data_IF_649728644649
#
_entry.id   IF_649728644649
#
_cell.length_a   1.000
_cell.length_b   1.000
_cell.length_c   1.000
_cell.angle_alpha   90.00
_cell.angle_beta   90.00
_cell.angle_gamma   90.00
#
_symmetry.space_group_name_H-M   'P 1'
#
loop_
_entity.id
_entity.type
_entity.pdbx_description
1 polymer ?
#
# COMPACT_ATOMS: atom_id res chain seq x y z
N UNK A 1 -15.17 35.74 -21.45
CA UNK A 1 -14.89 35.45 -19.73
C UNK A 1 -15.28 34.25 -20.58
N UNK A 2 -13.70 33.64 -20.06
CA UNK A 2 -13.33 32.21 -20.17
C UNK A 2 -13.26 31.39 -18.72
N UNK A 3 -14.00 30.81 -18.10
CA UNK A 3 -13.27 30.05 -16.69
C UNK A 3 -12.86 28.98 -16.86
N UNK A 4 -11.86 28.64 -16.47
CA UNK A 4 -10.94 27.20 -16.71
C UNK A 4 -11.29 26.94 -14.80
N UNK A 5 -10.81 25.36 -15.01
CA UNK A 5 -11.18 24.95 -13.40
C UNK A 5 -10.18 23.34 -13.62
N UNK A 6 -9.28 23.55 -12.49
CA UNK A 6 -8.57 22.13 -12.68
C UNK A 6 -8.68 21.20 -11.42
N UNK A 7 -9.49 19.65 -12.16
CA UNK A 7 -9.72 18.61 -11.54
C UNK A 7 -8.83 17.71 -11.53
N UNK A 8 -8.74 17.01 -10.17
CA UNK A 8 -7.61 15.92 -10.06
C UNK A 8 -8.12 15.07 -11.03
N UNK A 9 -7.95 13.81 -11.07
CA UNK A 9 -8.61 12.14 -11.41
C UNK A 9 -9.20 11.29 -10.50
N UNK A 10 -8.06 11.24 -9.40
CA UNK A 10 -8.40 10.02 -8.56
C UNK A 10 -9.23 10.97 -7.61
N UNK A 11 -10.09 9.80 -7.17
CA UNK A 11 -11.40 10.40 -6.06
C UNK A 11 -12.08 11.24 -6.22
N UNK A 12 -11.75 11.98 -7.86
CA UNK A 12 -12.81 13.11 -7.85
C UNK A 12 -13.52 12.80 -9.38
N UNK A 13 -12.76 12.47 -10.70
CA UNK A 13 -13.25 12.11 -11.21
C UNK A 13 -13.28 11.08 -11.50
N UNK A 14 -12.60 9.78 -11.19
CA UNK A 14 -12.98 8.09 -10.96
C UNK A 14 -12.58 7.94 -9.69
N UNK A 15 -13.24 7.03 -9.33
CA UNK A 15 -12.90 5.75 -7.61
C UNK A 15 -12.19 5.02 -8.11
N UNK A 16 -10.98 5.09 -8.25
CA UNK A 16 -9.50 4.07 -8.66
C UNK A 16 -9.66 3.14 -7.28
N UNK A 17 -9.49 2.26 -7.80
CA UNK A 17 -9.32 0.88 -6.65
C UNK A 17 -8.44 0.68 -5.55
N UNK A 18 -7.32 1.94 -5.08
CA UNK A 18 -6.32 2.40 -4.63
C UNK A 18 -5.71 1.22 -3.42
N UNK A 19 -7.23 1.14 -2.53
CA UNK A 19 -6.73 0.17 -1.45
C UNK A 19 -6.90 -1.26 -2.18
N UNK A 20 -6.98 -1.68 -2.95
CA UNK A 20 -7.31 -2.98 -3.29
C UNK A 20 -5.71 -3.46 -3.99
N UNK A 21 -5.19 -2.36 -4.73
CA UNK A 21 -4.07 -2.49 -5.40
C UNK A 21 -2.71 -2.45 -4.73
N UNK A 22 -2.77 -2.19 -3.36
CA UNK A 22 -1.80 -2.10 -2.15
C UNK A 22 -1.75 -3.27 -1.62
N UNK A 23 -3.75 -4.24 -1.44
CA UNK A 23 -3.38 -5.12 -0.85
C UNK A 23 -3.67 -6.11 -1.94
N UNK A 24 -3.43 -5.86 -2.72
CA UNK A 24 -3.31 -7.29 -4.20
C UNK A 24 -1.79 -7.57 -4.33
N UNK A 25 -0.53 -6.29 -4.01
CA UNK A 25 0.33 -6.59 -4.84
C UNK A 25 0.93 -6.98 -3.14
N UNK A 26 0.87 -6.89 -2.16
CA UNK A 26 1.19 -7.42 -1.03
C UNK A 26 1.45 -8.49 -0.90
N UNK A 27 -0.15 -8.82 -0.76
CA UNK A 27 -0.39 -10.67 -0.97
C UNK A 27 0.66 -11.25 -2.04
N UNK A 28 0.58 -10.69 -3.23
CA UNK A 28 1.51 -11.52 -4.19
C UNK A 28 3.25 -11.76 -3.93
N UNK A 29 3.57 -10.31 -3.01
CA UNK A 29 4.92 -10.22 -3.25
C UNK A 29 5.17 -11.66 -1.82
N UNK A 30 4.39 -11.54 -0.11
CA UNK A 30 4.19 -12.43 0.35
C UNK A 30 4.16 -13.96 0.14
N UNK A 31 3.29 -14.24 -1.15
CA UNK A 31 2.94 -15.41 -1.89
C UNK A 31 4.23 -16.02 -2.54
N UNK A 32 5.24 -14.92 -3.63
CA UNK A 32 5.96 -15.57 -4.17
C UNK A 32 8.01 -14.82 -3.80
N UNK A 33 8.03 -13.42 -3.87
CA UNK A 33 9.08 -12.88 -3.42
C UNK A 33 10.07 -13.00 -2.41
N UNK A 34 8.84 -12.95 -1.23
CA UNK A 34 8.92 -12.81 0.46
C UNK A 34 8.17 -14.40 0.76
N UNK A 35 8.47 -15.22 0.00
CA UNK A 35 7.57 -16.28 0.84
C UNK A 35 8.26 -17.10 1.91
N UNK A 36 9.88 -16.41 1.75
CA UNK A 36 10.76 -17.28 2.84
C UNK A 36 10.84 -16.28 4.20
N UNK A 37 10.46 -15.71 3.88
CA UNK A 37 10.24 -14.26 5.73
C UNK A 37 9.09 -14.05 6.06
N UNK A 38 7.64 -15.11 5.37
CA UNK A 38 6.44 -14.77 5.41
C UNK A 38 6.38 -15.23 7.04
N UNK A 39 7.05 -16.23 7.63
CA UNK A 39 6.49 -16.68 9.02
C UNK A 39 6.91 -15.45 9.92
N UNK A 40 7.94 -14.27 9.65
CA UNK A 40 8.85 -13.64 10.48
C UNK A 40 7.54 -12.57 10.81
N UNK A 41 6.95 -12.49 9.99
CA UNK A 41 5.76 -11.10 9.57
C UNK A 41 4.78 -11.41 10.50
N UNK A 42 4.07 -10.10 10.65
CA UNK A 42 2.87 -10.72 11.27
C UNK A 42 1.41 -10.40 10.12
N UNK A 43 1.86 -10.66 8.60
CA UNK A 43 1.18 -10.69 7.74
C UNK A 43 0.38 -12.10 7.67
N UNK A 44 -0.63 -11.38 7.31
CA UNK A 44 -1.63 -12.96 6.66
C UNK A 44 -2.71 -12.36 5.83
N UNK A 45 -3.26 -12.66 4.40
CA UNK A 45 -4.16 -12.29 4.06
C UNK A 45 -5.45 -11.59 4.71
N UNK A 46 -5.86 -12.02 5.76
CA UNK A 46 -6.81 -11.18 6.38
C UNK A 46 -6.77 -10.39 7.01
N UNK A 47 -5.85 -10.19 7.20
CA UNK A 47 -4.73 -8.91 8.31
C UNK A 47 -4.73 -7.90 7.25
N UNK A 48 -4.61 -7.54 5.99
CA UNK A 48 -4.56 -6.36 5.40
C UNK A 48 -6.22 -5.58 5.22
N UNK A 49 -6.82 -4.73 5.91
CA UNK A 49 -8.14 -4.70 5.45
C UNK A 49 -8.17 -2.79 5.22
N UNK A 50 -9.44 -2.39 5.17
CA UNK A 50 -9.76 -1.14 4.44
C UNK A 50 -9.55 -0.36 5.67
N UNK A 51 -9.36 -0.66 7.08
CA UNK A 51 -8.89 -0.10 8.14
C UNK A 51 -7.54 0.31 8.08
N UNK A 52 -6.95 -0.57 8.22
CA UNK A 52 -5.13 -0.77 7.86
C UNK A 52 -4.74 0.31 6.62
N UNK A 53 -5.41 -0.09 5.97
CA UNK A 53 -5.03 1.18 4.76
C UNK A 53 -5.25 2.25 4.89
N UNK A 54 -6.50 2.60 5.48
CA UNK A 54 -6.70 3.93 6.22
C UNK A 54 -6.17 4.59 7.00
N UNK A 55 -5.57 3.74 7.94
CA UNK A 55 -4.59 4.19 8.89
C UNK A 55 -3.45 4.43 8.74
N UNK A 56 -2.58 3.59 8.03
CA UNK A 56 -1.22 3.54 7.81
C UNK A 56 -1.09 4.01 6.09
N UNK A 57 -1.20 3.78 4.81
CA UNK A 57 -1.25 4.21 3.40
C UNK A 57 -1.58 5.34 3.43
N UNK A 58 -3.18 5.61 3.35
CA UNK A 58 -3.82 6.60 2.86
C UNK A 58 -3.39 7.95 3.21
N UNK A 59 -3.24 8.97 2.30
CA UNK A 59 -2.95 10.37 2.23
C UNK A 59 -1.11 10.68 2.28
N UNK A 60 -0.70 9.35 2.98
CA UNK A 60 0.93 9.02 2.52
C UNK A 60 1.72 9.10 0.77
N UNK A 61 2.73 9.38 0.68
CA UNK A 61 3.53 9.72 -0.54
C UNK A 61 3.75 7.89 -0.56
N UNK A 62 3.73 7.75 -1.90
CA UNK A 62 4.10 6.36 -2.39
C UNK A 62 4.73 5.37 -1.22
N UNK A 63 5.85 5.72 -1.59
CA UNK A 63 7.15 5.06 -0.69
C UNK A 63 6.89 5.30 0.31
N UNK A 64 6.28 6.39 1.55
CA UNK A 64 6.38 6.64 2.83
C UNK A 64 5.11 5.61 3.08
N UNK A 65 3.98 5.33 1.72
CA UNK A 65 2.97 4.51 2.53
C UNK A 65 3.69 2.62 2.37
N UNK A 66 4.51 2.37 1.50
CA UNK A 66 4.97 1.48 1.25
C UNK A 66 5.65 1.06 3.11
N UNK A 67 6.14 2.06 3.32
CA UNK A 67 7.87 1.90 4.46
C UNK A 67 6.48 1.88 5.62
N UNK A 68 5.40 2.23 5.92
CA UNK A 68 4.84 2.43 6.70
C UNK A 68 3.94 0.99 6.80
N UNK A 69 3.40 0.36 5.74
CA UNK A 69 2.60 -0.70 5.83
C UNK A 69 3.56 -2.13 5.91
N UNK A 70 4.91 -1.82 5.43
CA UNK A 70 6.23 -2.64 5.60
C UNK A 70 6.31 -2.66 7.73
N UNK A 71 6.36 -1.43 8.11
CA UNK A 71 6.48 -1.67 9.29
C UNK A 71 5.11 -2.03 10.47
N UNK A 72 4.32 -1.47 9.86
CA UNK A 72 2.80 -2.35 10.52
C UNK A 72 3.02 -3.75 10.79
N UNK A 73 3.03 -4.51 9.54
CA UNK A 73 3.62 -5.73 9.69
C UNK A 73 4.42 -6.56 9.47
N UNK A 74 5.62 -5.49 10.31
CA UNK A 74 7.06 -6.01 10.93
C UNK A 74 7.68 -7.05 9.29
N UNK A 75 7.69 -6.43 8.37
CA UNK A 75 8.48 -7.00 7.33
C UNK A 75 9.21 -6.52 6.95
N UNK A 76 10.34 -7.22 7.44
CA UNK A 76 12.40 -6.62 7.26
C UNK A 76 12.13 -5.65 6.19
N UNK A 77 13.07 -4.63 5.84
CA UNK A 77 13.55 -3.99 4.28
C UNK A 77 15.21 -3.24 5.06
N UNK A 78 15.79 -4.46 5.29
CA UNK A 78 17.58 -4.12 5.63
C UNK A 78 18.54 -3.55 4.53
N UNK A 79 17.61 -3.43 3.40
CA UNK A 79 18.48 -2.69 2.03
C UNK A 79 17.73 -1.54 1.48
N UNK A 80 16.31 -1.45 2.18
CA UNK A 80 15.65 -0.34 1.79
C UNK A 80 14.46 -0.33 0.35
N UNK A 81 15.14 -1.85 0.22
CA UNK A 81 14.25 -2.40 -1.68
C UNK A 81 13.29 -2.35 -1.38
N UNK A 82 12.39 -2.90 -0.75
CA UNK A 82 10.66 -3.19 -0.67
C UNK A 82 9.97 -1.96 -1.32
N UNK A 83 10.50 -0.93 -1.09
CA UNK A 83 9.91 0.41 -1.00
C UNK A 83 9.78 0.89 -2.47
N UNK A 84 10.93 0.13 -3.49
CA UNK A 84 11.37 0.49 -4.42
C UNK A 84 10.56 0.14 -5.72
#
# INVERSE_FOLDING_TARGET
MTEAAIFDIDGVLVDSPHERAWGDTLQRLMKTHWADIASETRYAPGRYTAGVYQQVVSGKPRQEGAAALLEYFGIPDPDGRRTQ
#
